data_IF_785390616446
#
_entry.id   IF_785390616446
#
_cell.length_a   1.000
_cell.length_b   1.000
_cell.length_c   1.000
_cell.angle_alpha   90.00
_cell.angle_beta   90.00
_cell.angle_gamma   90.00
#
_symmetry.space_group_name_H-M   'P 1'
#
loop_
_entity.id
_entity.type
_entity.pdbx_description
1 polymer ?
#
# COMPACT_ATOMS: atom_id res chain seq x y z
N UNK A 1 -3.44 -6.84 9.08
CA UNK A 1 -2.80 -6.78 10.07
C UNK A 1 -1.37 -6.43 9.77
N UNK A 2 -0.65 -5.34 8.66
CA UNK A 2 -0.10 -4.98 7.42
C UNK A 2 1.08 -4.50 8.08
N UNK A 3 1.36 -5.08 8.82
CA UNK A 3 2.55 -3.92 9.53
C UNK A 3 3.79 -4.65 10.36
N UNK A 4 3.62 -6.46 9.64
CA UNK A 4 5.24 -7.39 10.17
C UNK A 4 6.36 -6.01 9.54
N UNK A 5 6.17 -5.41 8.32
CA UNK A 5 8.21 -5.46 7.93
C UNK A 5 8.31 -3.69 8.85
N UNK A 6 6.94 -3.18 9.14
CA UNK A 6 7.43 -1.61 10.09
C UNK A 6 8.16 -2.20 11.47
N UNK A 7 7.34 -3.10 12.00
CA UNK A 7 7.63 -4.06 13.11
C UNK A 7 9.19 -4.27 13.56
N UNK A 8 9.52 -5.02 12.64
CA UNK A 8 10.85 -5.83 12.06
C UNK A 8 12.14 -4.28 12.09
N UNK A 9 11.97 -3.69 11.51
CA UNK A 9 12.18 -1.89 11.27
C UNK A 9 12.65 -1.36 12.25
N UNK A 10 11.41 -0.87 12.91
CA UNK A 10 11.34 -0.53 14.48
C UNK A 10 12.11 -1.11 15.23
N UNK A 11 12.43 -2.50 15.48
CA UNK A 11 13.13 -3.48 16.22
C UNK A 11 14.49 -3.25 15.73
N UNK A 12 14.36 -3.57 14.52
CA UNK A 12 16.77 -2.65 14.52
C UNK A 12 16.47 -1.40 14.68
N UNK A 13 15.86 -0.61 14.47
CA UNK A 13 16.15 0.89 14.92
C UNK A 13 15.83 0.74 16.56
N UNK A 14 15.74 0.22 16.97
CA UNK A 14 16.12 0.29 18.47
C UNK A 14 17.41 -0.39 19.21
N UNK A 15 17.33 -1.67 18.14
CA UNK A 15 18.46 -2.18 18.27
C UNK A 15 20.04 -0.94 17.89
N UNK A 16 19.70 -0.90 16.99
CA UNK A 16 21.01 0.19 16.84
C UNK A 16 20.95 1.12 17.06
N UNK A 17 19.67 1.99 18.08
CA UNK A 17 20.07 3.22 18.73
C UNK A 17 20.65 2.69 20.22
N UNK A 18 20.33 1.57 20.75
CA UNK A 18 20.91 1.33 21.97
C UNK A 18 22.22 0.95 21.51
N UNK A 19 22.76 0.17 21.03
CA UNK A 19 24.26 0.10 20.55
C UNK A 19 25.34 0.96 20.09
N UNK A 20 24.90 1.90 19.19
CA UNK A 20 25.23 3.42 19.00
C UNK A 20 24.95 3.77 19.84
N UNK A 21 24.46 4.75 20.50
CA UNK A 21 24.16 5.09 22.15
C UNK A 21 25.51 4.62 22.88
N UNK A 22 25.84 2.99 23.43
CA UNK A 22 26.83 2.16 24.14
C UNK A 22 28.17 2.61 23.19
N UNK A 23 28.16 2.81 22.24
CA UNK A 23 29.52 2.89 21.62
C UNK A 23 29.95 4.19 21.49
N UNK A 24 28.77 5.22 21.20
CA UNK A 24 29.15 6.69 21.74
C UNK A 24 29.85 6.99 22.86
N UNK A 25 28.93 6.47 24.47
CA UNK A 25 29.31 6.65 25.30
C UNK A 25 30.89 6.08 25.51
N UNK A 26 31.16 4.66 25.29
CA UNK A 26 32.72 4.18 25.68
C UNK A 26 33.51 5.19 24.60
N UNK A 27 33.12 5.44 23.49
CA UNK A 27 34.24 6.00 22.10
C UNK A 27 34.16 7.81 23.35
N UNK A 28 33.26 8.16 23.65
CA UNK A 28 33.54 9.31 24.86
C UNK A 28 34.10 9.61 25.58
N UNK A 29 34.16 8.16 26.93
CA UNK A 29 35.09 7.92 27.76
C UNK A 29 36.58 7.46 27.15
N UNK A 30 36.82 6.98 26.23
CA UNK A 30 38.18 6.79 25.88
C UNK A 30 38.64 7.88 25.61
N UNK A 31 38.38 8.54 24.58
CA UNK A 31 38.64 10.42 24.07
C UNK A 31 38.70 11.22 25.66
N UNK A 32 37.88 11.29 26.56
CA UNK A 32 37.92 11.64 27.75
C UNK A 32 39.34 10.95 28.80
N UNK A 33 39.63 9.89 28.44
CA UNK A 33 40.67 9.24 29.25
C UNK A 33 41.84 9.77 28.69
N UNK A 34 42.51 9.86 27.38
CA UNK A 34 43.42 10.14 26.75
C UNK A 34 43.89 11.41 26.81
N UNK A 35 42.75 12.16 26.69
CA UNK A 35 42.81 13.69 26.99
C UNK A 35 43.83 13.91 28.76
N UNK A 36 43.50 13.46 29.48
CA UNK A 36 44.19 13.43 30.71
C UNK A 36 45.47 12.80 30.74
N UNK A 37 45.87 12.28 29.78
CA UNK A 37 47.23 11.82 30.04
C UNK A 37 48.24 12.37 28.77
N UNK A 38 48.27 13.23 28.29
CA UNK A 38 48.88 13.70 27.50
C UNK A 38 48.80 12.85 25.78
N UNK A 39 48.42 12.14 25.72
CA UNK A 39 48.65 11.26 24.66
C UNK A 39 47.36 11.71 23.71
N UNK A 40 47.68 12.20 22.81
CA UNK A 40 46.79 12.50 21.64
C UNK A 40 45.98 12.20 21.24
N UNK A 41 44.53 12.80 20.57
CA UNK A 41 43.12 12.14 20.37
C UNK A 41 43.42 10.84 20.02
N UNK A 42 42.67 9.61 19.73
CA UNK A 42 42.74 8.88 18.99
C UNK A 42 41.53 9.07 17.77
N UNK A 43 42.35 8.91 16.82
CA UNK A 43 42.09 9.48 15.81
C UNK A 43 40.71 7.99 15.41
N UNK A 44 40.68 7.19 15.88
CA UNK A 44 39.59 6.09 15.51
C UNK A 44 38.81 6.49 16.63
N UNK A 45 39.16 6.50 17.88
CA UNK A 45 37.97 6.82 18.73
C UNK A 45 36.75 8.15 18.04
N UNK A 46 37.56 9.45 17.51
CA UNK A 46 37.06 10.69 16.95
C UNK A 46 36.35 9.81 16.12
N UNK A 47 36.66 9.21 15.26
CA UNK A 47 35.92 8.48 13.70
C UNK A 47 34.46 7.63 14.53
N UNK A 48 34.64 6.94 15.11
CA UNK A 48 33.73 6.48 15.88
C UNK A 48 32.46 7.14 16.29
N UNK A 49 32.94 8.28 17.19
CA UNK A 49 31.84 9.81 17.94
C UNK A 49 31.60 10.00 16.92
N UNK A 50 32.03 10.62 15.60
CA UNK A 50 31.38 11.43 14.72
C UNK A 50 30.28 10.52 13.61
N UNK A 51 30.87 8.50 13.45
CA UNK A 51 29.99 8.01 12.62
C UNK A 51 28.93 7.64 13.84
N UNK A 52 28.55 7.43 14.99
CA UNK A 52 27.84 7.12 15.68
C UNK A 52 26.31 8.24 15.62
N UNK A 53 27.28 9.82 15.94
CA UNK A 53 26.01 11.18 15.87
C UNK A 53 25.40 11.08 14.20
N UNK A 54 26.29 10.36 13.11
CA UNK A 54 25.56 10.46 11.72
C UNK A 54 24.25 9.47 11.75
N UNK A 55 24.78 8.12 12.64
CA UNK A 55 23.94 6.95 12.37
C UNK A 55 22.82 7.42 13.38
N UNK A 56 22.73 8.56 14.44
CA UNK A 56 21.61 9.13 15.05
C UNK A 56 20.91 9.97 14.09
N UNK A 57 21.70 10.58 13.46
CA UNK A 57 20.58 12.06 12.74
C UNK A 57 20.08 10.44 11.33
N UNK A 58 20.26 9.91 10.75
CA UNK A 58 20.01 8.97 9.58
C UNK A 58 18.82 8.08 10.08
N UNK A 59 19.18 7.42 11.95
CA UNK A 59 17.65 7.06 12.45
C UNK A 59 16.27 7.78 12.56
N UNK A 60 16.71 8.90 13.19
CA UNK A 60 16.16 10.12 13.23
C UNK A 60 15.23 10.41 12.44
N UNK A 61 16.09 11.02 10.63
CA UNK A 61 15.51 10.74 9.24
C UNK A 61 14.55 9.97 9.06
N UNK A 62 14.99 8.64 9.84
CA UNK A 62 13.81 7.25 9.23
C UNK A 62 12.85 7.49 9.94
N UNK A 63 12.57 7.89 11.54
CA UNK A 63 11.69 7.52 12.00
C UNK A 63 10.61 8.98 11.55
N UNK A 64 11.47 9.53 11.35
CA UNK A 64 10.60 11.30 10.99
C UNK A 64 9.10 10.95 10.12
N UNK A 65 9.26 10.30 9.04
CA UNK A 65 8.28 9.72 8.95
C UNK A 65 6.81 9.12 9.41
N UNK A 66 7.06 8.85 10.16
CA UNK A 66 6.10 8.14 10.89
C UNK A 66 5.49 8.86 12.09
N UNK A 67 6.31 10.29 12.34
CA UNK A 67 5.71 11.98 12.73
C UNK A 67 4.98 12.66 11.87
N UNK A 68 5.75 12.87 10.52
CA UNK A 68 5.32 13.56 9.79
C UNK A 68 5.24 12.88 8.36
N UNK A 69 3.96 12.59 7.95
CA UNK A 69 3.46 12.09 6.75
C UNK A 69 3.59 12.56 5.02
N UNK A 70 4.07 13.75 5.78
CA UNK A 70 4.47 14.21 4.39
C UNK A 70 5.48 14.86 3.90
N UNK A 71 6.77 14.03 5.31
CA UNK A 71 7.81 14.35 5.22
C UNK A 71 8.56 13.14 4.04
N UNK A 72 8.89 12.92 2.79
CA UNK A 72 9.67 11.50 2.34
C UNK A 72 11.00 11.67 2.35
N UNK A 73 11.26 11.58 3.60
CA UNK A 73 12.68 10.92 4.55
C UNK A 73 13.09 9.89 4.14
N UNK A 74 12.13 8.54 3.94
CA UNK A 74 12.61 7.59 4.50
C UNK A 74 12.32 6.77 3.20
N UNK A 75 12.84 7.18 1.86
CA UNK A 75 12.86 7.12 0.64
C UNK A 75 13.33 5.65 -0.03
N UNK A 76 13.33 4.69 -0.08
CA UNK A 76 13.97 3.26 -0.07
C UNK A 76 15.28 3.33 -0.58
N UNK A 77 15.44 4.25 -2.03
CA UNK A 77 16.45 3.99 -1.94
C UNK A 77 17.58 4.87 -1.31
N UNK A 78 17.33 6.16 -0.53
CA UNK A 78 18.22 6.81 0.21
C UNK A 78 18.52 6.24 1.31
N UNK A 79 17.48 5.68 1.91
CA UNK A 79 17.60 4.21 2.97
C UNK A 79 18.62 2.96 2.94
N UNK A 80 18.37 2.31 1.92
CA UNK A 80 19.84 1.65 1.58
C UNK A 80 21.21 2.34 1.25
N UNK A 81 20.89 3.73 0.88
CA UNK A 81 22.23 3.89 0.19
C UNK A 81 23.16 4.23 1.56
N UNK A 82 22.56 4.73 2.73
CA UNK A 82 23.17 5.56 3.82
C UNK A 82 23.01 4.47 4.48
N UNK A 83 22.36 3.09 4.87
CA UNK A 83 22.41 1.80 5.85
C UNK A 83 24.10 1.27 4.97
N UNK A 84 23.75 1.35 3.87
CA UNK A 84 25.02 0.06 3.22
C UNK A 84 26.70 1.50 3.37
N UNK A 85 26.32 2.71 3.36
CA UNK A 85 27.19 3.57 3.28
C UNK A 85 28.16 3.63 4.96
N UNK A 86 27.05 3.76 5.93
CA UNK A 86 27.74 3.55 7.05
C UNK A 86 28.00 2.08 7.81
N UNK A 87 27.09 0.95 7.23
CA UNK A 87 28.07 -0.51 7.97
C UNK A 87 29.23 -0.70 7.30
N UNK A 88 29.85 0.00 6.15
CA UNK A 88 31.17 0.02 5.32
C UNK A 88 31.81 0.52 6.24
N UNK A 89 31.59 1.99 6.96
CA UNK A 89 32.24 2.42 8.02
C UNK A 89 32.53 2.07 9.43
N UNK A 90 31.35 1.10 9.79
CA UNK A 90 31.21 0.71 11.13
C UNK A 90 32.54 -0.35 10.88
N UNK A 91 32.31 -1.27 9.83
CA UNK A 91 33.07 -2.62 9.91
C UNK A 91 34.60 -1.96 9.87
N UNK A 92 35.31 -0.42 8.91
CA UNK A 92 36.44 -0.29 9.18
C UNK A 92 36.93 0.51 10.61
N UNK A 93 35.69 0.97 10.94
CA UNK A 93 36.04 1.32 12.28
C UNK A 93 35.89 0.44 13.45
N UNK A 94 35.45 -1.02 13.27
CA UNK A 94 35.70 -1.98 13.92
C UNK A 94 36.81 -2.84 14.16
N UNK A 95 37.24 -2.67 12.67
CA UNK A 95 38.76 -3.55 12.27
C UNK A 95 39.75 -2.54 12.98
N UNK A 96 39.80 -1.52 13.16
CA UNK A 96 40.53 -0.21 13.15
C UNK A 96 40.98 -0.32 14.91
N UNK A 97 39.32 -0.38 15.91
CA UNK A 97 39.76 -0.27 17.40
C UNK A 97 40.10 -1.79 17.79
N UNK A 98 39.66 -2.92 16.72
CA UNK A 98 40.65 -4.22 17.35
C UNK A 98 41.82 -4.49 17.12
N UNK A 99 42.33 -3.88 15.76
CA UNK A 99 43.93 -3.30 15.83
C UNK A 99 44.31 -2.56 17.02
N UNK A 100 44.21 -1.49 16.81
CA UNK A 100 44.33 -0.04 18.01
C UNK A 100 43.92 -0.26 19.49
N UNK A 101 43.30 -1.20 19.94
CA UNK A 101 42.72 -1.02 21.13
C UNK A 101 43.13 -1.63 22.26
N UNK A 102 42.71 -2.53 22.68
CA UNK A 102 43.43 -3.14 23.65
C UNK A 102 45.05 -3.43 23.86
N UNK A 103 45.58 -4.54 22.21
CA UNK A 103 46.87 -4.66 22.30
C UNK A 103 48.18 -3.57 22.56
N UNK A 104 47.77 -2.14 22.51
CA UNK A 104 48.02 -1.03 22.21
C UNK A 104 48.16 -0.73 24.23
N UNK A 105 46.74 -0.94 24.26
CA UNK A 105 46.67 0.60 25.63
C UNK A 105 46.54 -0.60 27.13
N UNK A 106 46.71 -1.66 27.07
CA UNK A 106 46.43 -2.63 27.87
C UNK A 106 48.09 -3.02 28.41
N UNK A 107 48.62 -2.27 27.95
CA UNK A 107 50.39 -2.87 27.91
C UNK A 107 50.90 -1.98 29.45
N UNK A 108 50.63 -1.28 29.47
CA UNK A 108 50.83 -0.28 30.42
C UNK A 108 50.30 -0.22 32.19
N UNK A 109 50.54 -0.98 33.14
CA UNK A 109 50.13 -1.94 34.40
C UNK A 109 49.35 -0.50 34.99
N UNK A 110 49.42 1.16 34.61
CA UNK A 110 48.94 2.32 35.34
C UNK A 110 47.50 2.60 34.63
N UNK A 111 47.30 2.06 33.68
CA UNK A 111 45.81 2.53 33.16
C UNK A 111 44.37 1.86 32.53
N UNK A 112 44.07 1.09 33.90
CA UNK A 112 43.55 -0.12 34.08
C UNK A 112 42.37 0.29 33.22
N UNK A 113 41.55 1.43 33.62
CA UNK A 113 40.74 2.25 33.48
C UNK A 113 40.67 2.85 31.36
N UNK A 114 41.61 2.61 30.71
CA UNK A 114 41.79 2.77 29.60
C UNK A 114 41.59 1.78 29.05
N UNK A 115 42.57 0.64 29.22
CA UNK A 115 42.09 -0.99 29.05
C UNK A 115 40.71 -1.19 28.74
N UNK A 116 40.23 -0.74 29.93
CA UNK A 116 38.37 -1.58 30.50
C UNK A 116 37.36 -0.83 29.12
N UNK A 117 37.93 0.67 29.23
CA UNK A 117 37.01 1.60 28.08
C UNK A 117 37.52 1.08 26.50
N UNK A 118 38.61 0.39 26.63
CA UNK A 118 38.79 -0.08 24.62
C UNK A 118 38.29 -1.44 24.89
N UNK A 119 38.59 -2.65 26.14
CA UNK A 119 38.16 -3.43 26.00
C UNK A 119 36.29 -3.86 25.63
N UNK A 120 35.39 -2.33 26.07
CA UNK A 120 34.39 -2.72 26.09
C UNK A 120 33.92 -1.89 24.65
N UNK A 121 34.46 -0.99 23.89
CA UNK A 121 34.45 -0.53 22.48
C UNK A 121 34.35 -1.52 21.20
N UNK A 122 35.40 -2.51 21.94
CA UNK A 122 35.41 -3.49 20.59
C UNK A 122 34.13 -3.80 20.16
N UNK A 123 33.97 -5.01 21.32
CA UNK A 123 32.33 -5.76 21.25
C UNK A 123 31.05 -5.25 21.39
N UNK A 124 30.94 -3.56 21.62
CA UNK A 124 29.80 -2.79 21.16
C UNK A 124 29.96 -2.10 19.63
N UNK A 125 31.12 -2.25 19.30
CA UNK A 125 30.98 -1.78 17.51
C UNK A 125 30.71 -2.52 17.06
N UNK A 126 31.22 -3.72 17.22
CA UNK A 126 31.15 -5.13 16.36
C UNK A 126 29.90 -5.81 16.53
N UNK A 127 29.16 -5.36 17.40
CA UNK A 127 27.55 -5.70 17.56
C UNK A 127 26.73 -4.65 16.73
N UNK A 128 27.44 -3.29 17.04
CA UNK A 128 26.54 -2.78 15.97
C UNK A 128 26.56 -2.94 14.81
N UNK A 129 27.89 -3.00 14.19
CA UNK A 129 28.21 -3.44 12.73
C UNK A 129 27.28 -4.95 12.40
N UNK A 130 27.72 -6.18 13.25
CA UNK A 130 26.70 -6.76 12.96
C UNK A 130 25.07 -6.70 12.72
N UNK A 131 24.45 -5.86 13.31
CA UNK A 131 22.72 -6.04 13.41
C UNK A 131 23.13 -4.72 12.47
N UNK A 132 23.73 -3.77 12.12
CA UNK A 132 23.80 -2.51 10.09
C UNK A 132 24.07 -3.79 9.44
N UNK A 133 24.14 -4.57 9.39
CA UNK A 133 24.37 -5.09 7.98
C UNK A 133 23.20 -6.35 8.20
N UNK A 134 22.78 -6.65 9.28
CA UNK A 134 22.07 -7.45 9.10
C UNK A 134 20.80 -6.75 8.81
N UNK A 135 20.46 -5.81 9.36
CA UNK A 135 19.64 -4.74 8.72
C UNK A 135 19.34 -4.31 7.45
N UNK A 136 20.70 -3.63 6.90
CA UNK A 136 20.86 -3.66 5.35
C UNK A 136 20.53 -5.06 4.39
N UNK A 137 20.60 -6.12 5.03
CA UNK A 137 20.48 -7.13 3.97
C UNK A 137 19.47 -7.37 3.89
N UNK A 138 18.48 -7.40 5.23
CA UNK A 138 17.10 -7.72 5.25
C UNK A 138 16.43 -6.74 5.01
N UNK A 139 16.53 -5.49 4.76
CA UNK A 139 16.07 -4.34 3.85
C UNK A 139 16.44 -4.55 2.42
N UNK A 140 17.17 -4.94 2.07
CA UNK A 140 17.51 -4.88 0.65
C UNK A 140 17.21 -6.19 -0.28
N UNK A 141 17.10 -7.27 0.48
CA UNK A 141 16.27 -8.62 0.15
C UNK A 141 14.87 -8.28 0.09
N UNK A 142 14.61 -7.50 1.30
CA UNK A 142 13.08 -7.51 0.83
C UNK A 142 12.67 -6.66 -0.26
N UNK A 143 13.31 -5.56 -0.81
CA UNK A 143 13.00 -4.71 -0.91
C UNK A 143 13.48 -5.27 -3.06
N UNK A 144 14.04 -6.24 -3.19
CA UNK A 144 14.51 -7.25 -4.03
C UNK A 144 13.15 -8.42 -4.50
N UNK A 145 13.11 -8.98 -3.68
CA UNK A 145 11.63 -9.80 -3.63
C UNK A 145 10.65 -8.47 -4.65
N UNK A 146 9.94 -7.48 -3.95
CA UNK A 146 8.92 -6.78 -3.95
C UNK A 146 9.27 -5.94 -5.99
N UNK A 147 10.56 -5.78 -6.23
CA UNK A 147 10.54 -5.06 -7.25
C UNK A 147 9.85 -5.88 -8.55
N UNK A 148 9.46 -7.26 -8.50
CA UNK A 148 8.71 -7.58 -9.41
C UNK A 148 7.17 -7.25 -9.18
N UNK A 149 6.97 -6.97 -8.55
CA UNK A 149 5.57 -6.15 -8.40
C UNK A 149 5.27 -4.93 -8.41
N UNK A 150 6.49 -3.89 -8.29
CA UNK A 150 5.91 -2.65 -8.06
C UNK A 150 7.59 -1.95 -8.63
N UNK A 151 6.76 -1.64 -9.97
CA UNK A 151 8.26 -1.23 -11.19
C UNK A 151 8.49 0.35 -11.05
N UNK A 152 8.51 0.73 -9.78
CA UNK A 152 9.74 1.72 -9.41
C UNK A 152 9.44 1.77 -7.64
N UNK A 153 9.85 0.50 -7.34
CA UNK A 153 10.08 0.76 -5.61
C UNK A 153 11.18 1.79 -5.34
N UNK A 154 12.31 1.71 -5.90
CA UNK A 154 13.40 2.69 -5.24
C UNK A 154 12.90 4.28 -5.28
N UNK A 155 11.84 4.62 -5.90
CA UNK A 155 11.56 6.34 -5.59
C UNK A 155 10.45 6.19 -4.47
N UNK A 156 9.70 5.08 -4.16
CA UNK A 156 8.80 5.07 -3.12
C UNK A 156 9.48 4.72 -1.97
N UNK A 157 8.49 5.42 -1.06
CA UNK A 157 8.81 5.35 0.69
C UNK A 157 8.87 4.17 0.85
N UNK A 158 9.08 3.88 2.56
CA UNK A 158 9.07 2.97 3.01
C UNK A 158 7.67 2.17 3.53
N UNK A 159 6.54 3.57 3.73
CA UNK A 159 5.21 3.26 4.19
C UNK A 159 4.46 3.53 3.36
N UNK A 160 4.58 3.71 1.71
CA UNK A 160 3.71 3.76 0.25
C UNK A 160 3.88 2.32 -0.03
N UNK A 161 4.68 1.38 0.64
CA UNK A 161 4.47 0.06 -0.32
C UNK A 161 4.33 -0.68 0.51
N UNK A 162 3.12 -1.45 0.16
CA UNK A 162 2.14 -2.76 1.12
C UNK A 162 3.09 -3.64 0.97
N UNK A 163 3.91 -4.23 1.98
CA UNK A 163 4.88 -4.92 2.44
C UNK A 163 4.06 -6.58 2.33
N UNK A 164 3.24 -6.76 3.15
CA UNK A 164 2.66 -8.08 3.44
C UNK A 164 0.74 -8.52 2.86
N UNK A 165 0.58 -6.97 1.87
CA UNK A 165 -1.02 -7.65 1.65
C UNK A 165 -0.76 -8.10 0.96
N UNK A 166 -1.09 -9.52 1.19
CA UNK A 166 -1.57 -10.78 0.01
C UNK A 166 -3.45 -10.75 -0.45
N UNK A 167 -3.60 -9.35 0.03
CA UNK A 167 -5.35 -9.11 -0.43
C UNK A 167 -5.75 -9.60 -1.44
N UNK A 168 -6.58 -10.37 -2.07
CA UNK A 168 -7.36 -10.62 -3.40
C UNK A 168 -7.05 -9.32 -3.90
N UNK A 169 -6.19 -9.81 -5.13
CA UNK A 169 -5.54 -8.89 -5.96
C UNK A 169 -6.89 -7.77 -6.92
N UNK A 170 -7.15 -6.67 -5.81
CA UNK A 170 -7.89 -5.62 -6.21
C UNK A 170 -7.35 -4.56 -7.29
N UNK A 171 -7.53 -4.43 -8.26
CA UNK A 171 -6.38 -4.22 -9.23
C UNK A 171 -6.95 -2.55 -8.65
N UNK A 172 -5.77 -2.03 -8.04
CA UNK A 172 -5.39 -0.56 -8.08
C UNK A 172 -5.35 -0.52 -9.30
N UNK A 173 -6.78 0.40 -9.95
CA UNK A 173 -6.55 1.20 -11.35
C UNK A 173 -5.94 2.27 -10.16
N UNK A 174 -4.41 2.56 -10.52
CA UNK A 174 -3.90 3.85 -10.47
C UNK A 174 -4.16 4.31 -11.31
N UNK A 175 -5.74 5.26 -11.74
CA UNK A 175 -5.90 6.19 -11.87
C UNK A 175 -5.07 7.23 -11.83
N UNK A 176 -3.58 6.77 -13.27
CA UNK A 176 -3.15 7.52 -13.52
C UNK A 176 -3.19 8.66 -13.34
N UNK A 177 -2.72 9.56 -12.34
CA UNK A 177 -3.07 11.23 -11.45
C UNK A 177 -2.65 11.73 -12.66
N UNK A 178 -3.00 12.07 -14.33
CA UNK A 178 -2.92 12.66 -15.19
C UNK A 178 -2.88 13.90 -14.81
N UNK A 179 -1.79 14.74 -15.06
CA UNK A 179 -1.73 16.23 -15.23
C UNK A 179 -3.24 16.77 -16.20
N UNK A 180 -4.18 15.75 -16.12
CA UNK A 180 -5.25 16.15 -17.32
C UNK A 180 -5.60 17.82 -16.56
N UNK A 181 -5.41 18.65 -17.92
CA UNK A 181 -5.93 20.08 -17.35
C UNK A 181 -7.47 20.11 -16.54
N UNK A 182 -8.33 19.35 -17.06
CA UNK A 182 -9.84 19.09 -16.13
C UNK A 182 -9.66 18.37 -14.35
N UNK A 183 -8.61 17.71 -14.30
CA UNK A 183 -8.23 18.07 -12.88
C UNK A 183 -7.85 19.12 -12.21
N UNK A 184 -6.80 19.86 -13.09
CA UNK A 184 -6.62 21.44 -12.77
C UNK A 184 -8.25 22.25 -12.35
N UNK A 185 -9.06 22.00 -13.28
CA UNK A 185 -10.12 23.00 -13.27
C UNK A 185 -11.08 22.40 -12.25
N UNK A 186 -11.68 20.82 -12.44
CA UNK A 186 -12.45 20.28 -11.31
C UNK A 186 -11.82 21.00 -9.86
N UNK A 187 -10.79 21.01 -9.34
CA UNK A 187 -10.05 21.45 -8.10
C UNK A 187 -10.85 23.06 -7.96
N UNK A 188 -10.56 23.81 -9.07
CA UNK A 188 -10.49 25.61 -9.06
C UNK A 188 -12.33 25.49 -8.99
N UNK A 189 -12.96 24.16 -9.00
CA UNK A 189 -14.68 24.69 -9.43
C UNK A 189 -15.29 23.77 -8.07
N UNK A 190 -14.30 22.89 -7.20
CA UNK A 190 -15.09 22.66 -5.67
C UNK A 190 -13.80 23.03 -4.67
N UNK A 191 -13.81 24.14 -4.81
CA UNK A 191 -13.11 24.88 -3.47
C UNK A 191 -14.79 25.52 -2.79
N UNK A 192 -15.47 25.21 -3.71
CA UNK A 192 -17.32 25.66 -2.98
C UNK A 192 -17.97 24.70 -3.37
N UNK A 193 -17.57 23.29 -2.90
CA UNK A 193 -18.43 22.36 -2.73
C UNK A 193 -17.85 20.92 -2.01
N UNK A 194 -18.06 20.88 -0.83
CA UNK A 194 -18.26 19.50 -0.29
C UNK A 194 -17.59 18.74 -0.42
N UNK A 195 -16.52 17.99 0.40
CA UNK A 195 -16.37 16.79 1.04
C UNK A 195 -17.32 15.20 0.50
N UNK A 196 -17.44 14.82 -0.22
CA UNK A 196 -17.41 13.62 -0.47
C UNK A 196 -16.80 12.47 0.37
N UNK A 197 -16.25 13.00 1.86
CA UNK A 197 -16.39 11.98 2.67
C UNK A 197 -17.68 11.26 3.83
N UNK A 198 -17.90 10.28 3.17
CA UNK A 198 -18.69 9.31 4.05
C UNK A 198 -20.65 9.92 3.71
N UNK A 199 -21.30 9.23 2.49
CA UNK A 199 -22.17 9.23 2.12
C UNK A 199 -23.34 8.35 3.40
N UNK A 200 -22.49 7.86 4.34
CA UNK A 200 -23.17 6.90 5.06
C UNK A 200 -23.66 8.28 6.69
N UNK A 201 -23.24 8.70 6.92
CA UNK A 201 -22.75 9.10 8.13
C UNK A 201 -23.52 10.94 7.98
N UNK A 202 -24.29 11.11 6.84
CA UNK A 202 -24.93 12.24 6.76
C UNK A 202 -26.15 12.27 6.90
N UNK A 203 -26.67 11.62 8.26
CA UNK A 203 -28.38 11.64 8.61
C UNK A 203 -28.85 12.81 9.42
N UNK A 204 -28.09 13.67 9.66
CA UNK A 204 -28.50 14.84 10.51
C UNK A 204 -28.73 15.80 9.52
N UNK A 205 -29.69 16.68 9.01
CA UNK A 205 -30.31 17.71 8.55
C UNK A 205 -29.48 18.63 7.66
N UNK A 206 -29.94 18.17 6.89
CA UNK A 206 -30.02 18.95 5.48
C UNK A 206 -31.08 18.85 4.52
N UNK A 207 -31.85 20.24 4.60
CA UNK A 207 -33.07 20.94 3.85
C UNK A 207 -32.61 19.80 2.06
N UNK A 208 -33.59 18.87 2.01
CA UNK A 208 -32.76 18.52 0.90
C UNK A 208 -33.17 19.49 -0.52
N UNK A 209 -32.20 20.39 -1.03
CA UNK A 209 -32.46 21.17 -2.25
C UNK A 209 -32.34 20.18 -3.23
N UNK A 210 -33.06 19.77 -3.91
CA UNK A 210 -33.73 18.87 -4.59
C UNK A 210 -33.06 19.40 -5.34
N UNK A 211 -31.68 19.08 -6.02
CA UNK A 211 -30.80 19.32 -6.96
C UNK A 211 -31.00 18.67 -8.64
N UNK A 212 -32.03 19.35 -9.12
CA UNK A 212 -32.39 18.80 -10.68
C UNK A 212 -31.42 18.99 -11.47
N UNK A 213 -30.76 17.44 -12.08
CA UNK A 213 -30.21 17.75 -13.26
C UNK A 213 -29.94 19.19 -14.22
N UNK A 214 -29.15 19.58 -14.95
CA UNK A 214 -29.21 21.17 -15.40
C UNK A 214 -29.94 21.00 -16.84
N UNK A 215 -30.19 19.57 -17.24
CA UNK A 215 -30.84 19.47 -18.50
C UNK A 215 -32.27 18.84 -18.36
N UNK A 216 -32.48 18.70 -17.22
CA UNK A 216 -34.17 18.07 -17.01
C UNK A 216 -35.02 19.50 -15.94
N UNK A 217 -34.23 20.50 -16.50
CA UNK A 217 -34.75 22.04 -15.51
C UNK A 217 -36.47 22.01 -16.28
N UNK A 218 -36.63 21.91 -17.34
CA UNK A 218 -38.06 22.17 -18.36
C UNK A 218 -39.03 21.02 -18.21
N UNK A 219 -39.07 20.02 -17.80
CA UNK A 219 -39.61 18.63 -17.40
C UNK A 219 -40.16 18.70 -15.69
N UNK A 220 -40.85 18.47 -15.60
CA UNK A 220 -41.64 17.96 -14.05
C UNK A 220 -41.15 16.54 -14.18
N UNK A 221 -40.46 16.09 -14.18
CA UNK A 221 -40.15 14.79 -13.74
C UNK A 221 -40.22 14.39 -12.19
N UNK A 222 -41.98 13.55 -12.30
CA UNK A 222 -42.10 12.97 -10.98
C UNK A 222 -41.35 11.61 -10.92
N UNK A 223 -39.85 11.37 -10.35
CA UNK A 223 -39.33 10.01 -10.55
C UNK A 223 -40.31 8.83 -10.05
N UNK A 224 -41.29 8.49 -11.52
CA UNK A 224 -42.00 7.29 -11.03
C UNK A 224 -41.29 6.26 -9.94
N UNK A 225 -41.81 6.26 -8.39
CA UNK A 225 -41.51 5.11 -7.78
C UNK A 225 -42.61 4.07 -8.47
N UNK A 226 -41.95 3.34 -9.26
CA UNK A 226 -43.07 1.85 -9.51
C UNK A 226 -43.54 1.27 -8.60
N UNK A 227 -44.76 0.93 -8.50
CA UNK A 227 -45.53 0.05 -7.53
C UNK A 227 -44.53 -1.38 -7.50
N UNK A 228 -43.86 -1.90 -6.65
CA UNK A 228 -44.56 -1.73 -5.15
C UNK A 228 -43.32 -0.75 -4.18
N UNK A 229 -43.22 -0.29 -4.70
CA UNK A 229 -42.56 0.85 -4.03
C UNK A 229 -42.88 2.12 -3.77
N UNK A 230 -44.32 2.38 -4.17
CA UNK A 230 -44.97 3.51 -3.84
C UNK A 230 -45.01 3.77 -1.90
N UNK A 231 -44.20 4.15 -1.51
CA UNK A 231 -45.17 4.50 0.01
C UNK A 231 -46.07 5.08 0.24
N UNK A 232 -47.22 4.30 0.75
CA UNK A 232 -48.13 4.70 0.67
C UNK A 232 -48.28 5.58 1.95
N UNK A 233 -48.43 7.18 1.07
CA UNK A 233 -48.34 8.42 2.02
C UNK A 233 -50.04 8.10 2.43
N UNK A 234 -50.20 7.58 4.16
CA UNK A 234 -51.60 8.38 4.93
C UNK A 234 -51.93 7.17 6.01
N UNK A 235 -51.44 6.97 6.62
CA UNK A 235 -53.07 6.59 8.34
C UNK A 235 -51.98 5.78 9.29
N UNK A 236 -51.92 6.81 10.69
CA UNK A 236 -51.23 6.51 12.10
C UNK A 236 -51.78 5.34 12.14
N UNK A 237 -51.29 3.86 12.32
CA UNK A 237 -51.69 2.38 13.01
C UNK A 237 -50.41 2.30 14.08
N UNK A 238 -51.01 2.31 14.99
CA UNK A 238 -50.22 1.16 16.03
C UNK A 238 -49.34 0.23 15.36
N UNK A 239 -48.13 0.04 15.48
CA UNK A 239 -47.09 -0.95 14.64
C UNK A 239 -47.06 -1.88 15.77
N UNK A 240 -48.49 -3.41 15.19
CA UNK A 240 -48.01 -4.19 15.56
C UNK A 240 -47.12 -5.28 14.65
N UNK A 241 -46.22 -5.36 15.32
CA UNK A 241 -45.16 -6.08 14.70
C UNK A 241 -45.55 -7.71 14.35
N UNK A 242 -45.84 -7.98 12.88
CA UNK A 242 -45.95 -9.52 12.43
C UNK A 242 -44.91 -10.29 13.32
N UNK A 243 -45.13 -10.82 14.41
CA UNK A 243 -44.72 -12.01 14.80
C UNK A 243 -43.97 -13.19 14.21
N UNK A 244 -42.61 -13.19 14.28
CA UNK A 244 -41.86 -14.33 13.33
C UNK A 244 -42.45 -15.65 13.19
N UNK A 245 -42.80 -15.90 12.12
CA UNK A 245 -43.41 -17.26 12.05
C UNK A 245 -42.13 -17.96 11.23
N UNK A 246 -41.54 -18.75 12.11
CA UNK A 246 -40.76 -19.55 11.29
C UNK A 246 -40.49 -20.23 10.37
N UNK A 247 -40.43 -19.97 9.48
CA UNK A 247 -40.41 -20.55 7.44
C UNK A 247 -39.29 -21.05 7.97
N UNK A 248 -38.66 -22.43 7.92
CA UNK A 248 -38.44 -23.77 8.26
C UNK A 248 -37.57 -23.48 6.67
N UNK A 249 -36.36 -23.17 6.43
CA UNK A 249 -35.40 -22.98 5.06
C UNK A 249 -35.77 -24.06 4.27
N UNK A 250 -36.03 -24.55 3.15
CA UNK A 250 -36.02 -25.20 2.23
C UNK A 250 -34.94 -26.39 2.29
N UNK A 251 -35.03 -27.84 2.38
CA UNK A 251 -33.61 -28.55 2.78
C UNK A 251 -32.81 -27.96 1.78
N UNK A 252 -31.55 -27.66 1.83
CA UNK A 252 -30.03 -27.35 1.48
C UNK A 252 -30.12 -29.04 0.44
N UNK A 253 -30.26 -28.95 -0.72
CA UNK A 253 -29.88 -30.22 -1.80
C UNK A 253 -28.52 -30.73 -1.23
N UNK A 254 -27.70 -31.96 -0.52
CA UNK A 254 -26.84 -32.58 -0.52
C UNK A 254 -26.19 -33.12 -1.46
N UNK A 255 -25.31 -32.32 -2.09
CA UNK A 255 -24.60 -32.54 -3.02
C UNK A 255 -23.60 -34.12 -2.75
N UNK A 256 -23.94 -34.88 -3.08
CA UNK A 256 -23.48 -36.37 -2.57
C UNK A 256 -22.09 -36.14 -3.80
N UNK A 257 -21.27 -36.10 -3.46
CA UNK A 257 -19.86 -36.48 -4.36
C UNK A 257 -19.81 -37.82 -4.57
N UNK A 258 -20.74 -38.23 -5.76
CA UNK A 258 -20.31 -40.19 -6.17
C UNK A 258 -19.48 -39.17 -7.35
N UNK A 259 -17.93 -39.85 -7.42
CA UNK A 259 -17.50 -39.76 -8.05
C UNK A 259 -17.20 -40.99 -8.54
N UNK A 260 -18.05 -41.36 -9.91
CA UNK A 260 -17.21 -42.78 -11.07
C UNK A 260 -16.24 -41.84 -11.60
N UNK A 261 -15.16 -42.69 -11.60
CA UNK A 261 -13.98 -42.95 -12.45
C UNK A 261 -14.55 -43.30 -13.98
N UNK A 262 -14.55 -42.35 -14.73
CA UNK A 262 -14.90 -42.88 -16.27
C UNK A 262 -14.96 -41.56 -16.90
N UNK A 263 -14.11 -41.90 -18.25
CA UNK A 263 -14.06 -41.28 -19.29
C UNK A 263 -14.65 -40.25 -19.43
N UNK A 264 -14.28 -38.72 -19.59
CA UNK A 264 -14.38 -37.25 -19.52
C UNK A 264 -14.77 -37.18 -21.03
N UNK A 265 -16.11 -37.00 -21.14
CA UNK A 265 -17.01 -36.60 -22.24
C UNK A 265 -17.22 -34.75 -22.33
N UNK A 266 -16.83 -34.32 -23.08
CA UNK A 266 -16.36 -33.39 -23.26
C UNK A 266 -18.13 -32.63 -23.29
N UNK A 267 -18.64 -32.02 -22.63
CA UNK A 267 -20.14 -31.01 -22.43
C UNK A 267 -19.80 -30.02 -24.16
N UNK A 268 -20.10 -30.25 -24.73
CA UNK A 268 -20.66 -29.74 -25.87
C UNK A 268 -21.85 -28.25 -26.30
N UNK A 269 -21.54 -27.70 -25.13
CA UNK A 269 -22.47 -26.55 -24.62
C UNK A 269 -21.17 -25.21 -24.88
N UNK A 270 -21.52 -24.32 -26.04
CA UNK A 270 -20.80 -23.05 -26.38
C UNK A 270 -21.56 -22.34 -25.89
N UNK A 271 -21.78 -21.74 -25.06
CA UNK A 271 -22.48 -20.56 -24.71
C UNK A 271 -21.60 -19.15 -25.40
N UNK A 272 -22.59 -19.15 -26.64
CA UNK A 272 -22.45 -17.69 -27.32
C UNK A 272 -22.77 -16.45 -27.02
N UNK A 273 -22.00 -16.02 -26.02
CA UNK A 273 -22.45 -14.35 -25.41
C UNK A 273 -22.24 -13.55 -26.95
N UNK A 274 -23.13 -13.36 -27.58
CA UNK A 274 -22.68 -12.70 -29.01
C UNK A 274 -21.99 -11.37 -28.58
N UNK A 275 -22.14 -10.75 -27.38
CA UNK A 275 -21.35 -9.26 -26.87
C UNK A 275 -20.05 -9.34 -26.40
N UNK A 276 -19.65 -10.07 -25.89
CA UNK A 276 -18.12 -10.41 -25.19
C UNK A 276 -17.14 -9.91 -26.42
N UNK A 277 -17.51 -9.81 -27.26
CA UNK A 277 -16.22 -9.25 -28.68
C UNK A 277 -15.45 -8.29 -28.44
N UNK A 278 -16.03 -6.91 -27.61
CA UNK A 278 -16.22 -5.75 -27.10
C UNK A 278 -14.85 -5.71 -26.04
N UNK A 279 -15.60 -6.98 -25.01
CA UNK A 279 -14.55 -6.79 -23.66
C UNK A 279 -13.13 -7.98 -24.06
N UNK A 280 -12.86 -8.46 -25.22
CA UNK A 280 -11.72 -9.29 -24.74
C UNK A 280 -10.85 -8.86 -26.45
N UNK A 281 -10.83 -7.37 -26.20
CA UNK A 281 -9.11 -7.03 -27.18
C UNK A 281 -8.56 -6.85 -25.97
N UNK A 282 -7.16 -7.25 -26.72
CA UNK A 282 -5.78 -6.46 -25.55
C UNK A 282 -5.70 -5.33 -26.39
N UNK A 283 -6.09 -4.21 -25.24
CA UNK A 283 -6.02 -2.92 -25.24
C UNK A 283 -4.83 -2.19 -24.97
N UNK A 284 -4.27 -1.83 -25.92
CA UNK A 284 -2.99 -1.33 -25.39
C UNK A 284 -3.42 0.21 -24.64
N UNK A 285 -2.85 0.24 -23.53
CA UNK A 285 -2.64 1.45 -22.41
C UNK A 285 -3.12 2.92 -22.74
N UNK A 286 -2.65 2.69 -24.06
CA UNK A 286 -3.09 4.22 -24.51
C UNK A 286 -5.01 4.10 -25.18
N UNK A 287 -5.35 2.77 -25.47
CA UNK A 287 -6.54 2.94 -26.01
C UNK A 287 -7.74 2.79 -25.08
N UNK A 288 -7.28 2.32 -23.71
CA UNK A 288 -8.56 1.87 -22.83
C UNK A 288 -9.05 3.31 -22.42
N UNK A 289 -10.04 2.86 -22.71
CA UNK A 289 -11.28 4.13 -22.33
C UNK A 289 -11.85 5.11 -23.29
N UNK A 290 -10.69 5.22 -24.47
CA UNK A 290 -11.39 5.64 -25.98
C UNK A 290 -12.36 4.91 -26.66
N UNK A 291 -13.39 4.53 -26.56
CA UNK A 291 -14.09 3.72 -26.66
C UNK A 291 -15.55 4.14 -26.24
N UNK A 292 -15.24 4.20 -25.01
CA UNK A 292 -16.15 5.08 -23.94
C UNK A 292 -16.55 6.59 -24.05
N UNK A 293 -15.39 7.44 -24.59
CA UNK A 293 -15.22 8.60 -25.19
C UNK A 293 -15.14 8.81 -26.24
N UNK A 294 -16.51 8.68 -27.18
CA UNK A 294 -16.98 9.03 -28.46
C UNK A 294 -17.70 10.28 -27.99
N UNK A 295 -17.00 11.75 -28.78
CA UNK A 295 -17.83 12.69 -28.56
C UNK A 295 -18.91 12.56 -29.76
N UNK A 296 -20.18 12.97 -29.05
CA UNK A 296 -21.37 12.99 -29.67
C UNK A 296 -22.28 12.24 -29.47
N UNK A 297 -22.80 12.17 -27.64
CA UNK A 297 -23.91 11.24 -27.86
C UNK A 297 -23.86 9.99 -26.86
N UNK A 298 -24.00 9.67 -25.93
CA UNK A 298 -23.87 8.26 -25.29
C UNK A 298 -24.90 7.31 -26.06
N UNK A 299 -25.81 7.89 -26.39
CA UNK A 299 -26.77 6.93 -27.22
C UNK A 299 -27.16 7.90 -29.12
N UNK A 300 -27.21 6.38 -30.09
CA UNK A 300 -27.34 6.79 -31.34
C UNK A 300 -28.64 8.01 -31.27
N UNK A 301 -28.37 8.72 -32.03
CA UNK A 301 -29.46 9.96 -32.68
C UNK A 301 -30.67 8.90 -33.16
N UNK A 302 -31.21 7.89 -32.89
CA UNK A 302 -32.52 7.57 -33.72
C UNK A 302 -33.16 6.99 -32.06
N UNK A 303 -32.58 6.74 -31.01
CA UNK A 303 -33.35 7.17 -29.98
C UNK A 303 -34.25 8.25 -29.56
N UNK A 304 -35.44 8.67 -30.06
CA UNK A 304 -35.86 9.88 -29.72
C UNK A 304 -36.67 10.37 -28.41
N UNK A 305 -36.35 8.93 -27.46
CA UNK A 305 -37.21 9.32 -26.71
C UNK A 305 -36.40 8.21 -25.10
N UNK A 306 -36.43 9.01 -24.48
CA UNK A 306 -35.33 7.88 -23.39
C UNK A 306 -36.23 7.10 -22.30
N UNK A 307 -37.56 7.21 -22.18
CA UNK A 307 -38.67 6.76 -21.59
C UNK A 307 -39.06 5.61 -21.86
N UNK A 308 -38.84 5.47 -23.51
CA UNK A 308 -39.54 3.60 -23.85
C UNK A 308 -38.87 2.90 -22.87
N UNK A 309 -38.68 1.53 -22.84
CA UNK A 309 -38.72 0.88 -22.11
C UNK A 309 -37.57 0.12 -23.39
N UNK A 310 -36.04 -0.29 -22.70
CA UNK A 310 -35.29 -0.61 -23.19
C UNK A 310 -35.75 -2.11 -24.30
N UNK A 311 -35.82 -1.97 -25.53
CA UNK A 311 -36.36 -3.44 -26.23
C UNK A 311 -35.94 -4.30 -25.73
N UNK A 312 -36.56 -5.20 -25.41
CA UNK A 312 -36.37 -6.47 -24.74
C UNK A 312 -35.04 -6.74 -25.66
N UNK A 313 -34.14 -7.43 -25.26
CA UNK A 313 -32.79 -8.35 -26.30
C UNK A 313 -33.65 -9.25 -26.71
N UNK A 314 -33.84 -9.52 -28.43
CA UNK A 314 -34.16 -10.68 -28.90
C UNK A 314 -33.62 -11.58 -28.31
N UNK A 315 -34.77 -12.58 -27.55
CA UNK A 315 -34.50 -13.69 -26.33
C UNK A 315 -33.43 -14.79 -27.42
N UNK A 316 -32.22 -14.89 -26.23
CA UNK A 316 -31.30 -15.53 -26.10
C UNK A 316 -32.32 -17.13 -26.95
N UNK A 317 -32.10 -17.45 -28.17
CA UNK A 317 -32.87 -18.68 -28.83
C UNK A 317 -31.58 -19.69 -28.89
N UNK A 318 -31.77 -21.22 -28.06
CA UNK A 318 -30.72 -22.16 -27.65
C UNK A 318 -31.04 -23.00 -29.38
N UNK A 319 -29.87 -22.33 -30.30
CA UNK A 319 -29.66 -23.07 -31.87
C UNK A 319 -28.82 -24.30 -31.14
N UNK A 320 -28.85 -25.33 -31.95
CA UNK A 320 -28.24 -26.42 -32.03
C UNK A 320 -27.52 -26.25 -32.88
N UNK A 321 -26.29 -27.01 -32.53
CA UNK A 321 -24.87 -26.65 -33.03
C UNK A 321 -24.92 -26.97 -34.47
N UNK A 322 -26.04 -28.32 -34.57
CA UNK A 322 -26.02 -29.25 -36.03
C UNK A 322 -26.94 -28.04 -37.22
N UNK A 323 -27.69 -27.51 -36.50
CA UNK A 323 -28.13 -26.44 -37.88
C UNK A 323 -27.53 -25.20 -38.16
N UNK A 324 -26.69 -25.00 -37.54
CA UNK A 324 -25.14 -24.12 -38.08
C UNK A 324 -24.76 -25.05 -39.66
N UNK A 325 -24.96 -25.90 -39.84
CA UNK A 325 -23.93 -26.57 -41.36
C UNK A 325 -25.37 -26.35 -42.34
N UNK A 326 -24.42 -25.15 -42.93
CA UNK A 326 -24.95 -25.00 -44.47
C UNK A 326 -24.98 -26.01 -45.16
N UNK A 327 -25.91 -26.55 -46.03
CA UNK A 327 -25.79 -27.09 -47.08
C UNK A 327 -24.74 -27.07 -48.08
N UNK A 328 -23.95 -27.64 -48.28
CA UNK A 328 -22.90 -27.61 -49.85
C UNK A 328 -23.82 -28.67 -50.29
#
# INVERSE_FOLDING_TARGET
MDNGFHLIRAVFFALLLLFNLLTLGFSAWNINLLSKTDLGSSATASFVLFESCLLLVCIAMGFLESFIPTARTSNILVECAWTVTLSLFQLGAAISATMNGPPLLCRSPSNDQLCTASSLLVPSIWLSCVISFAYFFTFFITVLAHRIAVANIWAETVYSVSWFDIGPAHPRIQIQKGDSFWERESIRSHIHGASFSDIESAKGIFETVEVTAPWAKDVPLKRGVDAPFSLSSTRNTPATSPAFTSKTLPPIPSFRLSTPRGTFSPSRFVERFRESRVLSRAETPTQFGRHLVRDNAPFPSAVVDHDQPIPKPRGCEWVRADALKSPV
#
